data_IF_182891892429
#
_entry.id   IF_182891892429
#
_cell.length_a   1.000
_cell.length_b   1.000
_cell.length_c   1.000
_cell.angle_alpha   90.00
_cell.angle_beta   90.00
_cell.angle_gamma   90.00
#
_symmetry.space_group_name_H-M   'P 1'
#
loop_
_entity.id
_entity.type
_entity.pdbx_description
1 polymer ?
#
# COMPACT_ATOMS: atom_id res chain seq x y z
N UNK A 1 4.96 -22.01 14.95
CA UNK A 1 5.28 -20.80 14.19
C UNK A 1 4.06 -20.08 13.42
N UNK A 2 4.45 -18.72 14.02
CA UNK A 2 3.54 -17.49 13.81
C UNK A 2 3.52 -17.66 12.19
N UNK A 3 1.82 -17.15 11.92
CA UNK A 3 1.77 -17.02 10.66
C UNK A 3 2.67 -15.99 9.93
N UNK A 4 3.19 -15.96 8.84
CA UNK A 4 4.23 -15.25 8.38
C UNK A 4 3.46 -14.13 7.79
N UNK A 5 4.12 -12.89 7.72
CA UNK A 5 4.06 -11.86 7.20
C UNK A 5 4.23 -12.35 5.75
N UNK A 6 3.44 -11.82 4.88
CA UNK A 6 3.28 -12.00 3.38
C UNK A 6 3.42 -10.71 2.02
N UNK A 7 3.62 -9.56 2.95
CA UNK A 7 3.74 -8.27 2.25
C UNK A 7 4.52 -8.19 1.59
N UNK A 8 4.77 -7.95 0.47
CA UNK A 8 5.58 -7.49 -0.66
C UNK A 8 5.61 -6.08 -1.24
N UNK A 9 7.01 -5.69 -0.93
CA UNK A 9 7.30 -4.17 -1.16
C UNK A 9 6.79 -3.42 -2.51
N UNK A 10 6.62 -3.91 -3.62
CA UNK A 10 6.07 -3.73 -4.48
C UNK A 10 4.43 -3.18 -4.36
N UNK A 11 4.02 -4.10 -3.09
CA UNK A 11 2.48 -3.90 -3.10
C UNK A 11 2.40 -2.50 -1.99
N UNK A 12 3.36 -2.42 -1.30
CA UNK A 12 2.99 -1.60 -0.44
C UNK A 12 3.47 -0.08 -0.93
N UNK A 13 4.40 -0.07 -2.56
CA UNK A 13 4.71 0.98 -2.51
C UNK A 13 3.87 1.75 -3.78
N UNK A 14 2.68 0.34 -4.65
CA UNK A 14 1.78 0.76 -5.56
C UNK A 14 1.41 1.90 -5.92
N UNK A 15 0.70 2.21 -4.44
CA UNK A 15 -0.04 3.15 -4.22
C UNK A 15 0.61 4.54 -4.54
N UNK A 16 1.77 4.88 -4.55
CA UNK A 16 2.51 6.23 -4.34
C UNK A 16 2.97 6.14 -5.83
N UNK A 17 3.69 4.72 -6.80
CA UNK A 17 3.83 4.43 -7.79
C UNK A 17 2.50 5.56 -8.50
N UNK A 18 1.52 4.35 -8.34
CA UNK A 18 -0.15 5.47 -9.24
C UNK A 18 0.20 6.69 -8.88
N UNK A 19 -0.02 7.25 -8.24
CA UNK A 19 0.05 8.60 -7.56
C UNK A 19 0.69 9.34 -8.17
N UNK A 20 2.10 9.21 -8.57
CA UNK A 20 3.56 9.70 -9.15
C UNK A 20 3.10 9.58 -10.94
N UNK A 21 2.74 8.43 -11.29
CA UNK A 21 2.38 8.33 -12.58
C UNK A 21 1.50 9.07 -12.98
N UNK A 22 -0.01 9.40 -11.89
CA UNK A 22 -0.94 10.24 -12.45
C UNK A 22 -0.46 11.88 -12.11
N UNK A 23 0.45 12.43 -10.71
CA UNK A 23 0.62 13.23 -11.15
C UNK A 23 1.71 13.63 -12.41
N UNK A 24 2.37 12.47 -13.43
CA UNK A 24 2.97 13.01 -13.98
C UNK A 24 2.20 13.29 -15.36
N UNK A 25 1.08 12.60 -15.40
CA UNK A 25 0.36 12.60 -16.77
C UNK A 25 -0.95 13.97 -16.29
N UNK A 26 -0.59 14.66 -15.49
CA UNK A 26 -1.33 16.11 -14.98
C UNK A 26 -0.42 16.55 -15.32
N UNK A 27 0.97 16.63 -15.37
CA UNK A 27 2.01 17.57 -15.85
C UNK A 27 2.08 17.56 -17.13
N UNK A 28 2.38 16.87 -17.86
CA UNK A 28 1.56 16.86 -19.39
C UNK A 28 0.36 17.59 -19.94
N UNK A 29 -0.63 17.00 -19.30
CA UNK A 29 -1.46 18.18 -19.56
C UNK A 29 -2.06 19.55 -19.37
N UNK A 30 -0.70 19.89 -18.37
CA UNK A 30 -1.19 21.07 -18.03
C UNK A 30 -0.36 21.65 -19.39
N UNK A 31 1.06 21.41 -19.84
CA UNK A 31 1.57 22.20 -20.80
C UNK A 31 0.86 23.15 -21.94
N UNK A 32 -0.56 22.62 -22.47
CA UNK A 32 -1.51 23.07 -23.56
C UNK A 32 -3.03 23.46 -22.53
N UNK A 33 -2.89 23.61 -21.51
CA UNK A 33 -4.13 24.06 -21.63
C UNK A 33 -3.93 25.49 -20.33
N UNK A 34 -4.26 27.03 -20.56
CA UNK A 34 -4.58 28.34 -19.91
C UNK A 34 -5.96 27.99 -19.14
N UNK A 35 -7.07 27.41 -19.63
CA UNK A 35 -8.50 27.37 -19.15
C UNK A 35 -8.25 27.49 -17.34
N UNK A 36 -8.97 28.14 -16.20
CA UNK A 36 -9.13 27.81 -15.12
C UNK A 36 -9.47 26.58 -14.75
N UNK A 37 -11.07 26.32 -15.27
CA UNK A 37 -11.39 25.42 -14.84
C UNK A 37 -10.92 23.89 -14.94
N UNK A 38 -10.15 23.71 -16.23
CA UNK A 38 -8.85 22.62 -16.40
C UNK A 38 -8.26 22.83 -15.01
N UNK A 39 -7.21 23.67 -15.35
CA UNK A 39 -6.45 23.71 -14.15
C UNK A 39 -6.97 23.61 -12.66
N UNK A 40 -8.11 24.09 -12.43
CA UNK A 40 -8.62 23.87 -11.07
C UNK A 40 -8.79 22.19 -10.82
N UNK A 41 -9.47 21.61 -11.86
CA UNK A 41 -10.08 20.27 -12.05
C UNK A 41 -8.29 19.55 -11.55
N UNK A 42 -7.53 19.85 -12.56
CA UNK A 42 -6.08 19.05 -12.32
C UNK A 42 -5.27 19.02 -10.99
N UNK A 43 -5.31 20.74 -10.05
CA UNK A 43 -5.05 20.82 -9.15
C UNK A 43 -5.75 20.07 -7.67
N UNK A 44 -7.53 19.54 -8.04
CA UNK A 44 -8.09 19.28 -7.08
C UNK A 44 -7.75 17.37 -7.82
N UNK A 45 -7.59 17.22 -8.98
CA UNK A 45 -7.41 15.33 -9.10
C UNK A 45 -5.41 15.55 -8.67
N UNK A 46 -4.39 16.23 -8.46
CA UNK A 46 -2.94 15.92 -7.91
C UNK A 46 -3.20 15.93 -6.50
N UNK A 47 -4.04 16.80 -5.89
CA UNK A 47 -3.96 16.80 -4.18
C UNK A 47 -5.10 15.12 -4.36
N UNK A 48 -5.73 14.82 -4.69
CA UNK A 48 -6.51 13.64 -3.93
C UNK A 48 -5.79 12.62 -4.09
N UNK A 49 -4.81 12.53 -5.60
CA UNK A 49 -3.55 11.47 -6.02
C UNK A 49 -2.82 11.27 -4.71
N UNK A 50 -2.56 12.41 -4.32
CA UNK A 50 -1.61 12.37 -2.91
C UNK A 50 -1.86 11.78 -1.76
N UNK A 51 -3.15 12.43 -1.73
CA UNK A 51 -3.74 12.40 -0.25
C UNK A 51 -4.04 10.61 -0.01
N UNK A 52 -4.94 9.87 -1.28
CA UNK A 52 -5.11 8.56 -1.46
C UNK A 52 -4.07 7.91 -1.12
N UNK A 53 -2.82 7.89 -2.19
CA UNK A 53 -1.91 7.46 -2.02
C UNK A 53 -1.14 7.17 -0.61
N UNK A 54 -1.20 8.15 0.14
CA UNK A 54 -1.00 8.13 2.04
C UNK A 54 -1.78 6.97 2.92
N UNK A 55 -2.86 6.95 2.22
CA UNK A 55 -3.87 6.37 2.73
C UNK A 55 -4.05 4.42 2.24
N UNK A 56 -3.86 4.60 1.35
CA UNK A 56 -3.79 3.31 0.73
C UNK A 56 -2.54 2.26 1.27
N UNK A 57 -1.57 3.22 1.23
CA UNK A 57 -0.35 2.71 1.67
C UNK A 57 -0.53 2.30 3.12
N UNK A 58 -0.97 2.73 3.83
CA UNK A 58 -1.31 2.76 5.30
C UNK A 58 -2.24 1.30 5.19
N UNK A 59 -3.09 1.51 4.59
CA UNK A 59 -4.42 0.21 4.54
C UNK A 59 -3.58 -1.16 4.08
N UNK A 60 -2.70 -1.44 3.48
CA UNK A 60 -1.97 -1.94 2.77
C UNK A 60 -1.12 -2.41 3.73
N UNK A 61 -0.26 -1.68 4.98
CA UNK A 61 0.65 -2.06 5.85
C UNK A 61 -0.25 -2.48 6.98
N UNK A 62 -1.09 -1.69 7.49
CA UNK A 62 -2.12 -2.35 8.51
C UNK A 62 -2.68 -3.92 8.21
N UNK A 63 -2.97 -3.88 7.06
CA UNK A 63 -4.08 -5.11 6.89
C UNK A 63 -2.68 -6.54 6.47
N UNK A 64 -1.28 -6.41 6.39
CA UNK A 64 -0.16 -7.18 6.29
C UNK A 64 0.33 -7.14 8.03
N UNK A 65 0.28 -6.19 8.19
CA UNK A 65 1.06 -5.96 9.66
C UNK A 65 -0.41 -4.91 10.71
N UNK A 66 -1.41 -5.95 11.61
CA UNK A 66 -2.14 -5.29 12.19
C UNK A 66 -1.62 -5.21 13.59
N UNK A 67 -0.43 -5.41 13.97
CA UNK A 67 0.35 -4.93 15.25
C UNK A 67 0.63 -3.50 15.09
N UNK A 68 0.81 -2.87 13.90
CA UNK A 68 0.94 -1.49 13.57
C UNK A 68 0.04 -0.66 14.15
N UNK A 69 -1.42 -1.26 14.05
CA UNK A 69 -2.79 -0.54 14.46
C UNK A 69 -2.84 -0.20 15.82
N UNK A 70 -2.18 1.16 15.83
CA UNK A 70 -2.25 1.70 17.52
C UNK A 70 -3.65 1.89 18.37
N UNK A 71 -4.32 1.42 18.33
CA UNK A 71 -5.64 1.17 18.80
C UNK A 71 -5.89 0.07 19.66
N UNK A 72 -6.72 0.48 20.44
CA UNK A 72 -5.95 -0.22 22.55
C UNK A 72 -7.59 -1.32 21.97
N UNK A 73 -8.85 -0.44 21.28
CA UNK A 73 -10.43 -1.39 21.15
C UNK A 73 -10.71 -0.18 20.45
N UNK A 74 -11.37 -0.72 19.49
CA UNK A 74 -12.87 -0.59 18.49
C UNK A 74 -13.96 -0.94 18.77
N UNK A 75 -14.73 -0.24 18.83
CA UNK A 75 -15.90 -0.58 18.70
C UNK A 75 -16.65 -1.06 17.43
N UNK A 76 -17.32 -2.40 17.70
CA UNK A 76 -17.77 -3.00 16.60
C UNK A 76 -19.18 -3.49 16.32
N UNK A 77 -19.67 -2.98 15.47
CA UNK A 77 -21.28 -3.40 15.64
C UNK A 77 -21.75 -4.91 15.56
N UNK A 78 -22.72 -5.45 15.67
CA UNK A 78 -23.70 -6.79 15.38
C UNK A 78 -23.26 -7.15 13.72
N UNK A 79 -23.80 -6.10 13.44
CA UNK A 79 -23.73 -6.07 11.63
C UNK A 79 -22.06 -6.53 10.84
N UNK A 80 -21.75 -5.87 11.42
CA UNK A 80 -19.64 -5.77 11.36
C UNK A 80 -19.30 -7.32 11.63
N UNK A 81 -19.69 -7.59 12.67
CA UNK A 81 -18.68 -9.03 13.23
C UNK A 81 -19.70 -10.18 12.47
N UNK A 82 -21.40 -9.99 11.44
CA UNK A 82 -21.30 -10.60 11.01
C UNK A 82 -21.22 -10.63 9.41
N UNK A 83 -20.43 -9.37 8.90
CA UNK A 83 -19.77 -8.68 7.95
C UNK A 83 -18.34 -9.68 7.77
N UNK A 84 -17.86 -10.56 8.43
CA UNK A 84 -17.01 -11.05 8.51
C UNK A 84 -15.39 -10.83 8.25
N UNK A 85 -15.52 -9.31 8.36
CA UNK A 85 -14.07 -9.11 8.50
C UNK A 85 -14.06 -7.84 9.56
N UNK A 86 -14.19 -7.91 10.87
CA UNK A 86 -13.74 -6.75 12.04
C UNK A 86 -12.38 -5.99 11.79
N UNK A 87 -11.26 -6.70 11.88
CA UNK A 87 -10.37 -5.98 11.34
C UNK A 87 -9.81 -4.92 10.16
N UNK A 88 -10.26 -5.64 8.74
CA UNK A 88 -10.50 -4.98 8.19
C UNK A 88 -11.25 -3.33 8.15
N UNK A 89 -12.76 -3.46 9.11
CA UNK A 89 -13.12 -1.96 9.45
C UNK A 89 -12.83 -1.44 10.44
N UNK A 90 -11.50 -1.93 11.63
CA UNK A 90 -10.89 -1.43 12.35
C UNK A 90 -10.06 -0.30 11.36
N UNK A 91 -9.43 -0.88 10.48
CA UNK A 91 -8.56 -0.51 9.90
C UNK A 91 -9.15 0.77 8.96
N UNK A 92 -10.09 0.32 8.29
CA UNK A 92 -11.10 1.83 7.41
C UNK A 92 -10.86 2.61 7.92
N UNK A 93 -12.35 2.54 9.56
CA UNK A 93 -12.10 3.51 10.32
C UNK A 93 -10.83 4.30 11.07
N UNK A 94 -9.72 3.82 11.05
CA UNK A 94 -8.49 4.63 11.71
C UNK A 94 -8.24 5.21 10.73
N UNK A 95 -7.73 4.30 9.55
CA UNK A 95 -7.46 5.69 8.31
C UNK A 95 -8.30 6.62 7.86
N UNK A 96 -9.37 6.46 7.85
CA UNK A 96 -10.28 7.67 7.47
C UNK A 96 -10.57 8.29 8.91
N UNK A 97 -10.16 8.44 10.22
CA UNK A 97 -10.29 9.32 10.97
C UNK A 97 -8.90 10.04 10.72
N UNK A 98 -8.05 9.36 10.49
CA UNK A 98 -6.15 9.93 10.29
C UNK A 98 -6.47 10.93 9.25
N UNK A 99 -6.97 10.45 8.12
CA UNK A 99 -7.11 11.42 6.77
C UNK A 99 -7.73 13.01 7.22
N UNK A 100 -8.69 12.78 8.26
CA UNK A 100 -9.33 13.91 8.21
C UNK A 100 -9.05 14.88 9.40
N UNK A 101 -7.25 14.55 9.75
CA UNK A 101 -6.40 15.26 10.70
C UNK A 101 -6.14 16.38 10.03
N UNK A 102 -5.45 17.24 10.31
CA UNK A 102 -4.10 18.46 9.91
C UNK A 102 -2.89 17.76 9.12
N UNK A 103 -2.67 18.08 7.95
CA UNK A 103 -1.12 17.44 7.28
C UNK A 103 -0.39 17.12 8.53
N UNK A 104 0.13 17.84 9.26
CA UNK A 104 1.19 17.51 10.44
C UNK A 104 1.20 16.09 10.50
N UNK A 105 -0.14 16.00 11.38
CA UNK A 105 -0.96 14.47 12.04
C UNK A 105 -0.93 13.49 11.49
N UNK A 106 -0.90 13.70 9.73
CA UNK A 106 -1.26 12.65 8.79
C UNK A 106 0.35 12.17 8.37
N UNK A 107 1.10 13.04 8.63
CA UNK A 107 2.39 12.46 7.58
C UNK A 107 3.55 12.03 9.14
N UNK A 108 3.10 12.42 10.25
CA UNK A 108 3.65 11.92 11.81
C UNK A 108 2.87 10.77 11.43
N UNK A 109 1.66 10.12 11.81
CA UNK A 109 0.90 8.90 11.50
C UNK A 109 1.58 8.18 10.64
N UNK A 110 1.58 8.67 9.70
CA UNK A 110 2.32 7.61 8.49
C UNK A 110 3.42 7.78 8.68
N UNK A 111 4.65 8.25 8.93
CA UNK A 111 5.88 7.93 8.98
C UNK A 111 6.07 6.80 10.93
N UNK A 112 5.31 6.86 11.62
CA UNK A 112 5.17 6.57 13.00
C UNK A 112 4.77 4.78 12.40
N UNK A 113 3.76 5.06 11.68
CA UNK A 113 3.02 3.35 11.22
C UNK A 113 3.96 2.75 10.58
N UNK A 114 4.73 3.46 9.50
CA UNK A 114 5.28 2.66 8.54
C UNK A 114 6.89 2.34 9.30
N UNK A 115 7.51 3.27 9.68
CA UNK A 115 8.91 2.77 11.04
C UNK A 115 9.88 3.33 9.76
N UNK A 116 9.18 4.32 8.78
CA UNK A 116 10.31 5.28 8.24
C UNK A 116 11.02 6.56 8.98
N UNK A 117 11.65 7.50 8.49
CA UNK A 117 12.74 8.25 9.45
C UNK A 117 10.98 9.84 9.27
N UNK A 118 11.20 10.35 10.63
CA UNK A 118 10.04 11.29 11.24
C UNK A 118 10.45 12.31 10.44
N UNK A 119 11.71 12.67 10.27
CA UNK A 119 11.80 13.85 9.88
C UNK A 119 12.49 13.97 8.32
N UNK A 120 11.70 13.19 7.09
CA UNK A 120 12.14 12.87 6.13
C UNK A 120 11.36 13.83 5.23
N UNK A 121 10.35 14.46 5.98
CA UNK A 121 9.38 15.70 5.17
C UNK A 121 10.34 17.47 6.29
N UNK A 122 10.97 17.73 5.00
CA UNK A 122 11.46 18.99 5.61
C UNK A 122 10.05 20.05 5.97
N UNK A 123 10.77 20.99 7.05
CA UNK A 123 9.87 22.18 7.30
C UNK A 123 9.00 22.55 6.19
N UNK A 124 10.18 23.39 5.30
CA UNK A 124 9.70 24.17 3.73
C UNK A 124 8.61 23.36 3.21
N UNK A 125 9.09 21.54 3.25
CA UNK A 125 7.78 20.80 2.13
C UNK A 125 6.36 20.59 3.23
N UNK A 126 6.67 20.92 4.53
CA UNK A 126 5.22 20.60 5.09
C UNK A 126 3.91 21.68 4.90
N UNK A 127 5.07 22.94 5.37
CA UNK A 127 4.41 24.28 4.56
C UNK A 127 3.96 24.62 3.41
N UNK A 128 4.71 24.10 2.43
CA UNK A 128 4.19 24.00 0.80
C UNK A 128 2.67 23.49 1.17
N UNK A 129 3.00 21.52 1.36
CA UNK A 129 1.84 21.08 1.72
C UNK A 129 0.67 21.93 1.93
N UNK A 130 0.86 21.74 3.19
CA UNK A 130 -0.24 22.63 4.30
C UNK A 130 -1.03 23.71 3.51
N UNK A 131 -0.46 24.52 2.53
CA UNK A 131 -1.10 25.67 2.01
C UNK A 131 -1.55 24.81 0.57
N UNK A 132 -1.01 24.33 0.23
CA UNK A 132 -1.67 23.20 -1.20
C UNK A 132 -3.43 22.54 -0.68
N UNK A 133 -3.22 22.24 0.08
CA UNK A 133 -4.44 21.47 0.93
C UNK A 133 -5.03 22.13 1.85
N UNK A 134 -4.56 23.13 1.85
CA UNK A 134 -5.92 24.48 2.30
C UNK A 134 -6.51 25.29 1.23
N UNK A 135 -6.09 25.07 0.08
CA UNK A 135 -6.38 25.64 -1.07
C UNK A 135 -6.79 24.80 -1.82
N UNK A 136 -7.24 23.49 -1.91
CA UNK A 136 -7.80 22.40 -2.26
C UNK A 136 -9.05 22.64 -1.20
N UNK A 137 -9.51 22.47 0.19
CA UNK A 137 -10.43 22.62 0.57
C UNK A 137 -11.40 24.23 0.44
N UNK A 138 -10.54 25.18 0.19
CA UNK A 138 -11.02 26.28 -0.70
C UNK A 138 -11.89 25.97 -1.87
N UNK A 139 -10.83 25.30 -2.67
CA UNK A 139 -11.72 25.10 -3.90
C UNK A 139 -12.95 24.49 -3.82
N UNK A 140 -13.07 23.58 -3.01
CA UNK A 140 -13.82 22.29 -3.00
C UNK A 140 -15.31 23.30 -2.21
N UNK A 141 -15.08 24.11 -1.49
CA UNK A 141 -15.75 24.41 -0.24
C UNK A 141 -16.13 25.81 -0.18
N UNK A 142 -15.61 26.51 -0.93
CA UNK A 142 -15.67 28.30 -1.05
C UNK A 142 -15.41 28.76 -2.34
N UNK A 143 -15.34 27.87 -3.33
CA UNK A 143 -15.24 28.84 -4.98
C UNK A 143 -13.44 29.77 -5.33
N UNK A 144 -12.79 29.30 -4.09
CA UNK A 144 -10.88 29.37 -3.99
C UNK A 144 -11.85 31.05 -3.56
N UNK A 145 -12.35 31.45 -2.42
CA UNK A 145 -12.23 32.86 -2.09
C UNK A 145 -11.87 32.35 -0.08
N UNK A 146 -11.30 33.39 -0.23
CA UNK A 146 -9.96 33.50 1.20
C UNK A 146 -11.52 33.57 2.52
N UNK A 147 -11.28 32.26 3.14
CA UNK A 147 -12.00 32.41 4.27
C UNK A 147 -11.24 32.61 6.18
N UNK A 148 -11.51 32.73 6.98
CA UNK A 148 -10.86 32.17 8.40
C UNK A 148 -9.91 30.71 7.89
N UNK A 149 -11.17 29.58 7.46
CA UNK A 149 -10.45 28.13 8.08
C UNK A 149 -9.09 28.11 7.41
N UNK A 150 -9.34 29.02 6.16
CA UNK A 150 -7.89 29.20 5.30
C UNK A 150 -6.32 29.45 5.87
N UNK A 151 -6.96 30.74 6.18
CA UNK A 151 -5.82 31.71 7.38
C UNK A 151 -5.02 30.81 8.44
N UNK A 152 -6.01 29.90 9.16
CA UNK A 152 -5.55 28.87 10.19
C UNK A 152 -4.90 27.82 9.79
N UNK A 153 -5.11 27.65 8.72
CA UNK A 153 -4.72 26.23 8.01
C UNK A 153 -3.37 26.07 6.66
N UNK A 154 -3.38 27.41 6.34
CA UNK A 154 -2.54 27.14 5.21
C UNK A 154 -0.85 27.30 5.61
N UNK A 155 -0.66 27.30 7.33
CA UNK A 155 0.68 27.95 7.62
C UNK A 155 1.45 29.05 7.25
N UNK A 156 2.33 28.83 7.12
CA UNK A 156 3.67 30.14 7.03
C UNK A 156 3.53 30.45 5.14
N UNK A 157 3.06 29.71 4.41
CA UNK A 157 3.18 29.43 3.09
C UNK A 157 2.11 30.44 2.54
N UNK A 158 1.26 30.67 3.03
CA UNK A 158 -0.36 31.52 3.07
C UNK A 158 0.01 32.31 1.89
N UNK A 159 -0.68 32.20 0.48
CA UNK A 159 -1.16 33.28 -0.39
C UNK A 159 -2.07 34.20 0.09
N UNK A 160 -0.97 35.62 -0.03
CA UNK A 160 -2.08 36.26 -0.10
C UNK A 160 -2.71 37.24 -1.28
N UNK A 161 -3.99 37.42 -1.15
CA UNK A 161 -4.63 37.83 -2.49
C UNK A 161 -4.61 39.44 -2.44
N UNK A 162 -4.06 40.06 -3.74
CA UNK A 162 -4.14 41.45 -3.86
C UNK A 162 -5.58 41.88 -4.04
N UNK A 163 -5.90 42.55 -2.24
CA UNK A 163 -7.27 43.02 -2.45
C UNK A 163 -8.44 42.18 -1.55
N UNK A 164 -9.52 43.31 -1.35
CA UNK A 164 -10.34 42.80 0.01
C UNK A 164 -11.41 41.64 -1.31
N UNK A 165 -11.25 40.88 -0.31
CA UNK A 165 -12.31 39.43 -1.05
C UNK A 165 -11.61 38.81 -2.45
N UNK A 166 -11.25 38.54 -2.72
CA UNK A 166 -10.57 38.10 -3.80
C UNK A 166 -9.76 36.85 -3.84
N UNK A 167 -10.60 35.72 -5.10
CA UNK A 167 -9.87 35.01 -4.94
C UNK A 167 -8.74 34.52 -5.55
N UNK A 168 -8.59 33.44 -4.87
CA UNK A 168 -7.18 32.87 -5.12
C UNK A 168 -6.88 31.43 -6.42
N UNK A 169 -6.67 32.04 -7.17
CA UNK A 169 -6.47 31.46 -8.51
C UNK A 169 -5.71 30.29 -8.45
N UNK A 170 -6.13 29.18 -9.43
CA UNK A 170 -5.02 28.06 -9.71
C UNK A 170 -4.42 28.23 -11.10
N UNK A 171 -3.33 29.24 -11.11
CA UNK A 171 -2.71 29.08 -12.37
C UNK A 171 -1.56 28.16 -12.54
N UNK A 172 -1.20 28.25 -13.82
CA UNK A 172 -0.10 27.35 -14.41
C UNK A 172 0.62 26.72 -13.56
N UNK A 173 1.34 28.15 -12.94
CA UNK A 173 2.72 28.06 -12.31
C UNK A 173 2.37 27.46 -10.79
N UNK A 174 0.93 27.95 -10.28
CA UNK A 174 0.90 27.77 -8.54
C UNK A 174 0.90 26.06 -9.23
N UNK A 175 -0.11 25.60 -10.29
CA UNK A 175 -0.17 23.73 -10.45
C UNK A 175 1.02 23.25 -10.35
N UNK A 176 2.07 24.26 -11.30
CA UNK A 176 3.27 23.21 -11.52
C UNK A 176 4.26 23.08 -10.11
N UNK A 177 3.86 24.02 -9.46
CA UNK A 177 5.18 24.08 -8.06
C UNK A 177 3.80 22.91 -6.82
N UNK A 178 2.91 22.90 -7.00
CA UNK A 178 2.34 22.10 -6.41
C UNK A 178 2.22 20.65 -6.58
N UNK A 179 2.65 20.16 -7.65
CA UNK A 179 2.85 18.72 -8.27
C UNK A 179 4.26 18.63 -7.88
N UNK A 180 5.38 19.82 -8.25
CA UNK A 180 6.68 19.15 -7.57
C UNK A 180 6.92 19.26 -6.65
N UNK A 181 5.79 19.63 -5.78
CA UNK A 181 5.82 19.50 -4.02
C UNK A 181 5.80 18.04 -3.59
N UNK A 182 4.25 18.02 -4.09
CA UNK A 182 3.67 16.64 -4.07
C UNK A 182 4.83 15.38 -4.11
N UNK A 183 4.95 15.83 -5.42
CA UNK A 183 6.00 14.81 -6.66
C UNK A 183 7.50 14.05 -5.77
N UNK A 184 8.39 15.26 -4.97
CA UNK A 184 9.34 15.23 -4.13
C UNK A 184 8.58 14.59 -2.90
N UNK A 185 7.84 15.07 -1.94
CA UNK A 185 7.73 13.97 -0.79
C UNK A 185 6.83 12.96 -1.06
N UNK A 186 6.39 12.48 -2.32
CA UNK A 186 6.19 10.78 -2.63
C UNK A 186 7.46 10.12 -3.11
N UNK A 187 8.77 10.42 -3.51
CA UNK A 187 9.53 10.56 -4.17
C UNK A 187 10.61 9.92 -2.66
N UNK A 188 10.59 11.04 -2.16
CA UNK A 188 10.79 10.54 -0.64
C UNK A 188 9.78 9.00 0.11
N UNK A 189 8.79 8.97 0.44
CA UNK A 189 8.38 8.22 1.02
C UNK A 189 8.66 6.58 0.00
N UNK A 190 8.48 6.90 -1.42
CA UNK A 190 8.92 5.25 -2.33
C UNK A 190 10.05 4.67 -1.56
N UNK A 191 11.65 6.09 -1.56
CA UNK A 191 12.73 5.56 -1.49
C UNK A 191 12.51 4.99 0.09
N UNK A 192 12.33 5.35 1.03
CA UNK A 192 12.67 4.95 2.30
C UNK A 192 11.92 4.21 3.01
N UNK A 193 10.33 3.64 2.12
CA UNK A 193 9.86 2.36 1.87
C UNK A 193 10.84 1.23 0.80
N UNK A 194 11.48 1.44 0.31
CA UNK A 194 11.70 0.79 -0.75
C UNK A 194 13.17 0.28 0.40
N UNK A 195 13.80 0.99 0.81
CA UNK A 195 14.86 0.34 2.13
C UNK A 195 14.72 -0.12 3.06
N UNK A 196 13.49 0.36 3.88
CA UNK A 196 12.69 -0.13 5.35
C UNK A 196 12.19 -1.56 4.85
N UNK A 197 11.64 -2.21 3.74
CA UNK A 197 11.14 -3.17 3.70
C UNK A 197 11.79 -3.80 2.31
N UNK A 198 13.19 -3.33 1.82
CA UNK A 198 13.85 -4.21 1.54
C UNK A 198 13.49 -6.36 0.77
N UNK A 199 13.95 -6.47 2.38
CA UNK A 199 13.55 -7.63 2.31
C UNK A 199 12.15 -8.59 1.98
N UNK A 200 10.68 -7.87 2.26
CA UNK A 200 9.96 -8.44 1.35
C UNK A 200 9.65 -8.15 0.10
N UNK A 201 10.44 -9.60 -0.32
CA UNK A 201 10.32 -9.84 -1.98
C UNK A 201 9.17 -11.12 -2.08
N UNK A 202 8.76 -11.39 -3.34
CA UNK A 202 8.07 -12.61 -3.75
C UNK A 202 8.48 -13.64 -3.18
N UNK A 203 10.35 -13.74 -3.56
CA UNK A 203 10.62 -14.84 -3.22
C UNK A 203 10.68 -15.49 -1.95
N UNK A 204 10.66 -13.83 -0.85
CA UNK A 204 11.10 -14.34 0.74
C UNK A 204 9.49 -14.45 1.61
N UNK A 205 8.64 -14.03 0.54
CA UNK A 205 7.02 -14.79 1.05
C UNK A 205 6.89 -15.42 0.84
N UNK A 206 7.42 -15.95 -0.56
CA UNK A 206 7.10 -17.32 -0.71
C UNK A 206 8.09 -18.29 0.05
N UNK A 207 9.48 -18.41 0.60
CA UNK A 207 9.93 -19.19 1.26
C UNK A 207 9.26 -19.14 2.83
N UNK A 208 8.86 -17.95 3.46
CA UNK A 208 8.32 -18.13 4.47
C UNK A 208 7.02 -18.48 4.90
N UNK A 209 5.83 -18.64 3.49
CA UNK A 209 5.05 -19.35 3.75
C UNK A 209 5.34 -21.12 3.60
N UNK A 210 6.32 -21.25 2.33
CA UNK A 210 6.28 -22.93 2.36
C UNK A 210 7.26 -23.29 3.57
N UNK A 211 7.75 -22.50 4.50
CA UNK A 211 8.60 -23.07 5.80
C UNK A 211 7.34 -23.31 6.67
N UNK A 212 6.04 -22.56 6.49
CA UNK A 212 4.96 -22.28 7.19
C UNK A 212 4.22 -24.07 7.35
N UNK A 213 4.06 -24.25 5.63
CA UNK A 213 3.29 -25.35 5.07
C UNK A 213 4.07 -26.35 5.47
N UNK A 214 5.08 -26.55 5.09
CA UNK A 214 6.50 -27.74 5.48
C UNK A 214 6.92 -27.32 6.46
N UNK A 215 6.68 -28.23 7.60
CA UNK A 215 7.10 -28.47 9.16
C UNK A 215 8.45 -29.53 9.00
N UNK A 216 8.13 -30.70 8.28
CA UNK A 216 8.81 -31.75 7.93
C UNK A 216 10.56 -31.30 7.72
N UNK A 217 11.16 -31.46 8.14
CA UNK A 217 12.75 -31.29 7.98
C UNK A 217 13.33 -31.45 6.63
N UNK A 218 12.59 -32.53 5.86
CA UNK A 218 12.69 -33.02 4.30
C UNK A 218 12.51 -31.80 3.09
N UNK A 219 11.56 -31.01 3.62
CA UNK A 219 11.11 -29.96 3.11
C UNK A 219 12.28 -28.97 3.32
N UNK A 220 13.00 -28.83 2.41
CA UNK A 220 13.48 -27.33 2.65
C UNK A 220 13.14 -26.80 1.08
N UNK A 221 13.31 -25.39 1.16
CA UNK A 221 12.94 -24.65 0.05
C UNK A 221 13.48 -24.36 -1.39
N UNK A 222 15.00 -24.69 -0.71
CA UNK A 222 16.17 -24.61 -1.78
C UNK A 222 16.46 -26.14 -2.56
N UNK A 223 15.98 -26.70 -1.77
CA UNK A 223 16.22 -28.06 -2.77
C UNK A 223 14.40 -28.64 -3.67
N UNK A 224 13.52 -27.79 -3.55
CA UNK A 224 12.83 -27.26 -4.58
C UNK A 224 12.46 -27.02 -5.34
N UNK A 225 13.19 -25.78 -5.45
CA UNK A 225 12.96 -24.33 -5.99
C UNK A 225 14.58 -23.71 -6.75
N UNK A 226 14.52 -23.76 -7.53
CA UNK A 226 15.27 -22.58 -8.18
C UNK A 226 14.83 -21.03 -8.46
N UNK A 227 15.52 -19.76 -7.61
CA UNK A 227 14.81 -18.80 -7.58
C UNK A 227 15.97 -17.83 -8.71
N UNK A 228 15.45 -16.63 -9.02
CA UNK A 228 16.20 -15.15 -9.82
C UNK A 228 15.84 -14.41 -8.82
N UNK A 229 17.17 -14.03 -7.92
CA UNK A 229 16.43 -13.53 -6.52
C UNK A 229 16.94 -11.68 -7.49
N UNK A 230 17.52 -11.86 -8.78
CA UNK A 230 17.52 -10.51 -9.76
C UNK A 230 16.01 -10.12 -9.81
N UNK A 231 15.46 -10.89 -10.54
CA UNK A 231 13.85 -10.69 -10.83
C UNK A 231 13.06 -10.70 -9.62
N UNK A 232 13.31 -11.33 -8.77
CA UNK A 232 12.25 -11.72 -7.76
C UNK A 232 11.31 -12.58 -8.24
N UNK A 233 11.49 -14.09 -8.60
CA UNK A 233 10.68 -14.91 -9.13
C UNK A 233 11.23 -16.25 -9.03
N UNK A 234 10.37 -17.15 -9.14
CA UNK A 234 10.30 -18.50 -9.09
C UNK A 234 10.81 -19.05 -10.35
N UNK A 235 11.95 -19.70 -10.43
CA UNK A 235 12.28 -20.00 -11.85
C UNK A 235 11.93 -21.54 -12.54
N UNK A 236 12.06 -22.46 -11.74
CA UNK A 236 11.56 -23.82 -11.98
C UNK A 236 11.50 -24.79 -10.99
N UNK A 237 10.95 -25.86 -11.10
CA UNK A 237 11.05 -26.83 -9.72
C UNK A 237 12.40 -27.84 -10.19
N UNK A 238 12.65 -28.23 -8.67
CA UNK A 238 13.87 -29.00 -9.29
C UNK A 238 13.84 -31.15 -8.95
N UNK A 239 13.54 -31.40 -9.92
CA UNK A 239 12.88 -32.92 -9.71
C UNK A 239 13.93 -33.39 -9.34
N UNK A 240 15.38 -33.21 -9.28
CA UNK A 240 16.41 -34.28 -9.07
C UNK A 240 16.61 -34.02 -7.52
N UNK A 241 16.81 -32.73 -6.78
CA UNK A 241 16.55 -33.05 -5.34
C UNK A 241 14.94 -32.94 -4.51
N UNK A 242 14.46 -33.19 -4.90
CA UNK A 242 13.05 -33.27 -4.86
C UNK A 242 12.18 -33.78 -3.72
N UNK A 243 12.55 -33.76 -2.52
CA UNK A 243 12.31 -34.81 -1.69
C UNK A 243 10.36 -35.30 -1.34
N UNK A 244 9.66 -34.72 -2.44
CA UNK A 244 8.31 -35.21 -2.50
C UNK A 244 8.16 -36.58 -2.29
N UNK A 245 8.44 -37.72 -2.36
CA UNK A 245 8.87 -38.80 -2.69
C UNK A 245 8.29 -39.29 -0.67
N UNK A 246 8.85 -38.31 -0.37
CA UNK A 246 8.69 -38.68 1.72
C UNK A 246 8.09 -38.20 2.15
N UNK A 247 6.93 -37.73 1.13
CA UNK A 247 5.93 -36.78 1.97
C UNK A 247 4.80 -37.98 2.61
N UNK A 248 3.95 -37.32 3.74
CA UNK A 248 2.79 -38.09 3.73
C UNK A 248 1.39 -37.91 2.81
N UNK A 249 0.57 -38.61 2.87
CA UNK A 249 -0.64 -37.73 1.48
C UNK A 249 -1.06 -36.56 1.39
N UNK A 250 -1.19 -35.87 3.03
CA UNK A 250 -1.95 -34.62 3.30
C UNK A 250 -1.10 -33.50 2.85
N UNK A 251 0.32 -33.49 2.88
CA UNK A 251 1.62 -32.88 2.90
C UNK A 251 1.99 -32.81 1.49
N UNK A 252 1.67 -34.23 0.74
CA UNK A 252 1.90 -34.24 -0.93
C UNK A 252 0.79 -33.47 -1.36
N UNK A 253 -0.84 -33.47 -0.87
CA UNK A 253 -1.87 -32.55 -1.45
C UNK A 253 -1.52 -31.05 -1.59
N UNK A 254 -0.80 -30.43 -0.22
CA UNK A 254 -0.02 -28.81 -0.47
C UNK A 254 1.05 -28.88 -1.45
N UNK A 255 2.08 -29.84 -1.71
CA UNK A 255 3.46 -29.29 -2.86
C UNK A 255 2.07 -29.65 -4.05
N UNK A 256 1.31 -30.58 -4.55
CA UNK A 256 0.94 -30.83 -5.78
C UNK A 256 0.44 -29.49 -5.99
N UNK A 257 -0.90 -28.81 -5.04
CA UNK A 257 -1.29 -27.83 -4.98
C UNK A 257 -0.70 -26.26 -5.45
N UNK A 258 0.79 -26.34 -4.26
CA UNK A 258 1.74 -24.87 -4.80
C UNK A 258 2.34 -25.57 -5.92
N UNK A 259 2.81 -26.72 -6.90
CA UNK A 259 3.38 -26.84 -8.09
C UNK A 259 2.32 -26.16 -8.92
N UNK A 260 0.85 -26.32 -8.90
CA UNK A 260 0.27 -26.38 -9.38
C UNK A 260 0.10 -24.76 -10.13
N UNK A 261 0.24 -24.10 -8.84
CA UNK A 261 -0.39 -22.20 -8.90
C UNK A 261 1.10 -21.50 -9.36
N UNK A 262 1.99 -22.09 -9.30
CA UNK A 262 3.64 -21.96 -9.54
C UNK A 262 3.99 -21.89 -10.78
N UNK A 263 3.66 -22.39 -11.35
CA UNK A 263 3.93 -23.35 -12.86
C UNK A 263 3.08 -23.53 -13.91
N UNK A 264 1.74 -23.17 -13.51
CA UNK A 264 0.47 -23.94 -14.44
C UNK A 264 0.09 -24.85 -14.78
N UNK A 265 1.04 -25.97 -13.81
CA UNK A 265 0.87 -27.22 -14.22
C UNK A 265 -0.53 -27.94 -13.76
N UNK A 266 -0.85 -28.54 -14.45
CA UNK A 266 -2.33 -29.47 -14.55
C UNK A 266 -2.43 -29.94 -12.87
N UNK A 267 -3.41 -29.60 -11.86
CA UNK A 267 -3.42 -30.17 -10.97
C UNK A 267 -4.55 -31.43 -10.90
N UNK A 268 -4.10 -32.97 -11.27
CA UNK A 268 -4.93 -34.24 -11.57
C UNK A 268 -5.08 -34.57 -9.88
N UNK A 269 -6.82 -34.30 -9.20
CA UNK A 269 -6.91 -34.59 -8.11
C UNK A 269 -7.11 -36.29 -8.68
N UNK A 270 -6.31 -36.75 -7.53
CA UNK A 270 -6.44 -38.72 -7.78
C UNK A 270 -7.78 -38.81 -7.20
N UNK A 271 -8.51 -39.44 -8.09
CA UNK A 271 -10.22 -39.47 -7.95
C UNK A 271 -10.34 -40.64 -6.50
N UNK A 272 -9.28 -41.38 -6.04
CA UNK A 272 -9.50 -42.77 -5.31
C UNK A 272 -8.84 -42.35 -3.95
N UNK A 273 -8.53 -41.19 -3.56
CA UNK A 273 -7.67 -40.89 -2.74
C UNK A 273 -8.36 -39.56 -1.38
N UNK A 274 -8.74 -40.30 -0.06
CA UNK A 274 -9.22 -39.17 0.74
C UNK A 274 -8.09 -38.81 1.20
N UNK A 275 -7.93 -36.74 1.03
CA UNK A 275 -6.87 -36.57 1.88
C UNK A 275 -7.20 -35.98 3.23
N UNK A 276 -6.48 -36.26 3.80
CA UNK A 276 -6.62 -36.26 5.48
C UNK A 276 -5.84 -34.45 5.62
N UNK A 277 -7.06 -33.39 5.76
CA UNK A 277 -6.51 -32.34 6.36
C UNK A 277 -6.39 -32.23 7.58
N UNK A 278 -5.02 -32.31 8.22
CA UNK A 278 -4.52 -31.98 9.39
C UNK A 278 -4.40 -31.07 9.83
N UNK A 279 -4.67 -30.01 9.13
CA UNK A 279 -4.92 -28.48 9.87
C UNK A 279 -5.70 -27.43 8.85
N UNK A 280 -7.06 -27.36 8.99
CA UNK A 280 -7.67 -26.63 8.22
C UNK A 280 -7.42 -24.81 8.62
N UNK A 281 -7.39 -24.58 9.80
CA UNK A 281 -6.20 -23.53 9.61
C UNK A 281 -5.33 -22.62 8.10
N UNK A 282 -4.24 -23.94 8.32
CA UNK A 282 -3.31 -23.38 8.05
C UNK A 282 -3.60 -24.26 6.20
N UNK A 283 -4.41 -24.65 5.72
CA UNK A 283 -5.01 -24.88 4.85
C UNK A 283 -5.59 -23.65 4.42
N UNK A 284 -6.37 -22.94 5.19
CA UNK A 284 -7.59 -21.54 4.67
C UNK A 284 -6.32 -20.56 4.34
N UNK A 285 -5.39 -20.36 5.62
CA UNK A 285 -4.90 -19.33 4.81
C UNK A 285 -3.30 -19.43 3.98
N UNK A 286 -3.64 -20.72 3.31
CA UNK A 286 -2.71 -21.22 2.05
C UNK A 286 -3.50 -21.17 0.83
N UNK A 287 -4.70 -20.99 0.61
CA UNK A 287 -5.30 -20.64 0.00
C UNK A 287 -5.81 -19.49 0.04
N UNK A 288 -6.17 -18.43 0.86
CA UNK A 288 -5.91 -17.12 1.04
C UNK A 288 -4.94 -16.19 0.29
N UNK A 289 -3.60 -17.43 -0.16
CA UNK A 289 -2.30 -16.52 -0.42
C UNK A 289 -2.04 -17.04 -1.50
N UNK A 290 -2.81 -18.15 -1.97
CA UNK A 290 -1.86 -18.65 -3.30
C UNK A 290 -2.20 -18.42 -4.04
N UNK A 291 -2.22 -16.97 -5.05
CA UNK A 291 -2.38 -15.92 -5.72
C UNK A 291 -0.70 -15.29 -5.55
N UNK A 292 0.10 -15.47 -4.50
CA UNK A 292 1.04 -14.97 -4.53
C UNK A 292 2.16 -16.09 -5.03
N UNK A 293 1.76 -17.27 -5.36
CA UNK A 293 2.92 -17.97 -6.46
C UNK A 293 2.46 -18.10 -7.68
N UNK A 294 0.96 -17.05 -8.23
CA UNK A 294 1.39 -17.13 -9.68
C UNK A 294 2.52 -16.43 -10.55
N UNK A 295 3.36 -16.96 -11.22
CA UNK A 295 4.22 -16.23 -12.14
C UNK A 295 3.79 -14.97 -12.42
#
# INVERSE_FOLDING_TARGET
MNRPILLQKKDLIKPIEQALERIEKIRERKVNNDDSIILEGLFALGVSSFENSISDTLRILLTNIPDKLDIKSEPISKEQLIDGNPLKQAIENKVNAVSYKNLSDILKYFTKTTGINENIVTEDELNSLSEIKATRNLLIHNNLIENSFYRETSGPNKRQPNGMNRRLGVDQDYLFQSLVTMRTVLGKFKTELLEKYADYTKVNAIKKLFAYIFQTPIMVFENEFDVDLERDVISFIKPETSRKAGLSSSERLFFDIWVAHSHENGFEFNRGHFYGIGNREKLGYFIEQIDILKS
#
